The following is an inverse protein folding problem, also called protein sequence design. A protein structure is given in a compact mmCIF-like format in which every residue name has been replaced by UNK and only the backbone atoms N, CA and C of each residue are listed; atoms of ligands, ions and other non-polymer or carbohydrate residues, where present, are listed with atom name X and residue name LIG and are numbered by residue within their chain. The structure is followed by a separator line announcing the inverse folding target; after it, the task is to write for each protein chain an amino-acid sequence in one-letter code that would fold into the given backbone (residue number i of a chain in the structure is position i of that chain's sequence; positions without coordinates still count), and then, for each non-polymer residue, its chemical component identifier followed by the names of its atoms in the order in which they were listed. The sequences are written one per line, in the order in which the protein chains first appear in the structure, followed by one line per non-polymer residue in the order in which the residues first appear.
data_IF_125179487332
#
_entry.id   IF_125179487332
#
_cell.length_a   1.000
_cell.length_b   1.000
_cell.length_c   1.000
_cell.angle_alpha   90.00
_cell.angle_beta   90.00
_cell.angle_gamma   90.00
#
_symmetry.space_group_name_H-M   'P 1'
#
loop_
_entity.id
_entity.type
_entity.pdbx_description
1 polymer ?
#
# COMPACT_ATOMS: atom_id res chain seq x y z
N UNK A 1 16.65 -4.09 -31.03
CA UNK A 1 14.84 -4.28 -30.92
C UNK A 1 14.74 -4.98 -29.62
N UNK A 2 13.79 -4.37 -28.62
CA UNK A 2 13.77 -4.87 -27.35
C UNK A 2 12.73 -6.24 -27.68
N UNK A 3 13.55 -7.05 -27.04
CA UNK A 3 13.09 -8.53 -26.94
C UNK A 3 11.86 -8.91 -25.74
N UNK A 4 10.97 -9.15 -25.44
CA UNK A 4 10.20 -9.43 -24.55
C UNK A 4 10.20 -10.88 -23.89
N UNK A 5 10.40 -11.24 -22.76
CA UNK A 5 9.82 -12.56 -22.35
C UNK A 5 8.93 -12.34 -21.63
N UNK A 6 7.80 -12.74 -21.42
CA UNK A 6 6.67 -12.87 -20.20
C UNK A 6 6.44 -14.67 -19.73
N UNK A 7 5.93 -13.96 -18.20
CA UNK A 7 5.61 -15.31 -17.76
C UNK A 7 4.17 -15.56 -17.26
N UNK A 8 3.13 -16.72 -17.04
CA UNK A 8 2.16 -16.66 -16.19
C UNK A 8 2.38 -17.71 -14.89
N UNK A 9 1.77 -16.77 -13.90
CA UNK A 9 1.65 -17.80 -12.64
C UNK A 9 0.75 -17.99 -12.48
N UNK A 10 -0.28 -18.82 -11.53
CA UNK A 10 -1.53 -18.99 -11.16
C UNK A 10 -1.31 -19.56 -9.97
N UNK A 11 -2.09 -18.65 -9.25
CA UNK A 11 -2.15 -19.23 -7.62
C UNK A 11 -3.95 -19.44 -7.63
N UNK A 12 -3.26 -20.65 -7.04
CA UNK A 12 -4.95 -21.33 -6.23
C UNK A 12 -5.59 -21.26 -6.02
N UNK A 13 -6.79 -21.45 -5.20
CA UNK A 13 -7.66 -21.30 -4.14
C UNK A 13 -7.32 -22.85 -2.87
N UNK A 14 -7.07 -22.00 -2.12
CA UNK A 14 -7.11 -22.72 -0.94
C UNK A 14 -8.60 -22.79 -0.24
N UNK A 15 -8.93 -24.02 -0.08
CA UNK A 15 -9.66 -24.72 0.59
C UNK A 15 -9.41 -24.88 2.39
N UNK A 16 -10.56 -24.00 3.03
CA UNK A 16 -10.45 -24.21 4.33
C UNK A 16 -11.21 -25.04 4.73
N UNK A 17 -11.07 -26.00 5.61
CA UNK A 17 -11.58 -27.64 5.73
C UNK A 17 -12.63 -26.91 6.62
N UNK A 18 -12.83 -26.26 7.34
CA UNK A 18 -13.50 -25.25 8.10
C UNK A 18 -15.31 -24.57 7.77
N UNK A 19 -14.53 -23.55 6.61
CA UNK A 19 -15.45 -22.69 6.12
C UNK A 19 -16.44 -22.84 4.89
N UNK A 20 -15.61 -24.40 4.25
CA UNK A 20 -16.64 -24.01 2.90
C UNK A 20 -15.74 -23.36 1.96
N UNK A 21 -15.42 -22.26 2.21
CA UNK A 21 -15.38 -20.83 1.17
C UNK A 21 -13.32 -21.20 0.61
N UNK A 22 -13.17 -20.70 -0.36
CA UNK A 22 -12.17 -21.12 -1.42
C UNK A 22 -11.46 -19.33 -1.47
N UNK A 23 -10.37 -19.40 -0.22
CA UNK A 23 -9.68 -18.16 -0.51
C UNK A 23 -8.02 -18.16 -1.07
N UNK A 24 -7.82 -17.32 -1.54
CA UNK A 24 -5.93 -17.15 -1.65
C UNK A 24 -5.32 -16.00 -0.77
N UNK A 25 -4.65 -17.00 -0.87
CA UNK A 25 -3.49 -16.81 0.72
C UNK A 25 -2.54 -15.36 0.00
N UNK A 26 -3.13 -14.62 0.10
CA UNK A 26 -2.52 -13.10 0.27
C UNK A 26 -0.91 -12.69 0.49
N UNK A 27 -0.50 -13.54 1.48
CA UNK A 27 1.14 -12.93 2.06
C UNK A 27 2.05 -14.11 1.41
N UNK A 28 1.58 -15.28 0.96
CA UNK A 28 1.70 -16.52 -0.25
C UNK A 28 2.03 -16.02 -1.61
N UNK A 29 1.14 -15.24 -2.40
CA UNK A 29 0.96 -14.22 -3.23
C UNK A 29 1.94 -13.16 -3.21
N UNK A 30 2.04 -12.35 -2.51
CA UNK A 30 2.64 -11.24 -2.32
C UNK A 30 4.34 -11.21 -2.19
N UNK A 31 4.91 -12.62 -1.35
CA UNK A 31 5.93 -13.28 -1.46
C UNK A 31 6.18 -13.15 -2.72
N UNK A 32 5.92 -14.23 -3.48
CA UNK A 32 6.28 -14.88 -4.53
C UNK A 32 6.08 -13.66 -5.53
N UNK A 33 5.28 -12.30 -5.90
CA UNK A 33 5.32 -11.37 -6.41
C UNK A 33 6.46 -10.83 -6.16
N UNK A 34 6.83 -10.46 -4.85
CA UNK A 34 7.94 -9.77 -5.12
C UNK A 34 9.14 -10.13 -5.22
N UNK A 35 9.64 -11.59 -5.00
CA UNK A 35 10.62 -12.26 -5.60
C UNK A 35 10.86 -12.18 -7.01
N UNK A 36 9.92 -12.42 -7.84
CA UNK A 36 9.96 -12.31 -9.44
C UNK A 36 10.17 -10.48 -9.37
N UNK A 37 9.51 -9.52 -9.18
CA UNK A 37 10.10 -8.35 -9.00
C UNK A 37 11.16 -7.98 -9.03
N UNK A 38 12.07 -8.65 -7.82
CA UNK A 38 13.22 -9.14 -7.63
C UNK A 38 14.21 -9.46 -8.72
N UNK A 39 14.15 -10.58 -9.32
CA UNK A 39 14.49 -10.82 -10.35
C UNK A 39 14.02 -10.38 -11.99
N UNK A 40 13.77 -9.15 -11.70
CA UNK A 40 13.49 -8.57 -12.77
C UNK A 40 12.13 -8.68 -13.62
N UNK A 41 11.50 -9.29 -13.40
CA UNK A 41 9.97 -9.50 -14.14
C UNK A 41 8.91 -8.55 -13.36
N UNK A 42 8.29 -7.49 -14.34
CA UNK A 42 6.72 -6.49 -13.68
C UNK A 42 5.97 -7.14 -14.30
N UNK A 43 5.28 -7.27 -13.09
CA UNK A 43 3.49 -7.85 -13.23
C UNK A 43 2.81 -6.45 -13.79
N UNK A 44 2.03 -7.15 -15.10
CA UNK A 44 0.99 -6.65 -15.86
C UNK A 44 0.10 -6.99 -15.82
N UNK A 45 -0.40 -8.11 -15.48
CA UNK A 45 -1.88 -8.30 -15.15
C UNK A 45 -2.17 -9.09 -13.65
N UNK A 46 -3.15 -9.24 -13.20
CA UNK A 46 -3.78 -10.38 -12.47
C UNK A 46 -5.16 -10.26 -12.48
N UNK A 47 -5.68 -11.20 -13.05
CA UNK A 47 -6.96 -11.44 -12.99
C UNK A 47 -7.72 -13.12 -12.43
N UNK A 48 -9.24 -12.93 -11.71
CA UNK A 48 -9.54 -14.24 -11.40
C UNK A 48 -10.13 -14.91 -12.17
N UNK A 49 -9.38 -16.32 -11.98
CA UNK A 49 -10.31 -17.33 -13.02
C UNK A 49 -10.79 -18.57 -12.09
N UNK A 50 -11.75 -19.42 -12.50
CA UNK A 50 -12.18 -20.18 -11.98
C UNK A 50 -11.35 -21.17 -10.61
N UNK A 51 -10.46 -21.44 -10.93
CA UNK A 51 -9.48 -21.68 -10.06
C UNK A 51 -8.53 -21.24 -9.06
N UNK A 52 -8.77 -19.78 -9.46
CA UNK A 52 -7.70 -19.43 -8.30
C UNK A 52 -7.96 -17.69 -9.06
N UNK A 53 -6.19 -17.14 -9.25
CA UNK A 53 -5.87 -15.81 -9.51
C UNK A 53 -5.01 -15.86 -10.75
N UNK A 54 -4.90 -15.68 -11.36
CA UNK A 54 -3.25 -16.07 -12.73
C UNK A 54 -2.95 -14.51 -13.02
N UNK A 55 -2.08 -14.46 -12.81
CA UNK A 55 -0.92 -13.23 -12.74
C UNK A 55 -0.22 -13.35 -14.47
N UNK A 56 -0.02 -12.47 -15.11
CA UNK A 56 0.98 -12.23 -16.18
C UNK A 56 1.85 -11.37 -16.16
N UNK A 57 3.59 -11.97 -16.10
CA UNK A 57 4.24 -10.88 -15.71
C UNK A 57 5.04 -11.23 -17.01
N UNK A 58 6.29 -9.64 -17.63
CA UNK A 58 6.94 -9.37 -18.55
C UNK A 58 8.33 -9.29 -18.09
N UNK A 59 9.62 -9.46 -18.77
CA UNK A 59 10.55 -8.93 -18.79
C UNK A 59 11.19 -8.98 -20.02
N UNK A 60 12.21 -7.60 -20.25
CA UNK A 60 13.32 -7.54 -20.86
C UNK A 60 14.05 -8.82 -21.24
N UNK A 61 14.49 -9.03 -22.31
CA UNK A 61 15.24 -10.33 -22.92
C UNK A 61 17.01 -9.96 -22.16
N UNK A 62 18.00 -10.19 -21.47
CA UNK A 62 18.82 -10.10 -20.87
C UNK A 62 20.23 -9.49 -21.87
N UNK A 63 19.74 -8.27 -22.17
CA UNK A 63 20.66 -7.80 -23.63
C UNK A 63 20.18 -5.95 -23.55
N UNK A 64 18.77 -5.80 -22.89
CA UNK A 64 18.57 -4.57 -23.25
C UNK A 64 18.73 -4.12 -21.68
N UNK A 65 19.67 -3.72 -21.92
CA UNK A 65 19.68 -2.40 -20.59
C UNK A 65 18.91 -1.29 -20.33
N UNK A 66 17.60 -1.38 -20.53
CA UNK A 66 16.83 -0.52 -20.04
C UNK A 66 17.01 -0.66 -18.54
N UNK A 67 18.02 0.91 -18.40
CA UNK A 67 18.04 1.30 -17.09
C UNK A 67 17.03 1.20 -15.94
N UNK A 68 16.83 0.17 -15.07
CA UNK A 68 16.52 -0.23 -14.05
C UNK A 68 17.17 1.22 -12.78
N UNK A 69 16.70 2.52 -13.17
CA UNK A 69 16.50 3.63 -12.05
C UNK A 69 15.27 2.82 -11.52
N UNK A 70 15.86 2.06 -10.89
CA UNK A 70 14.90 1.86 -9.50
C UNK A 70 15.04 3.34 -8.51
N UNK A 71 14.14 3.86 -8.60
CA UNK A 71 14.44 5.30 -7.81
C UNK A 71 14.33 4.48 -6.54
N UNK A 72 15.34 5.18 -5.70
CA UNK A 72 16.05 4.77 -4.40
C UNK A 72 14.74 6.11 -3.58
N UNK A 73 13.86 5.83 -3.44
CA UNK A 73 13.01 6.09 -2.03
C UNK A 73 13.72 5.49 -0.91
N UNK A 74 15.03 6.39 -0.71
CA UNK A 74 15.47 6.58 0.46
C UNK A 74 16.88 6.93 0.44
N UNK A 75 16.88 8.39 0.32
CA UNK A 75 18.25 9.23 0.82
C UNK A 75 18.19 10.24 0.90
N UNK A 76 17.28 10.51 2.16
CA UNK A 76 17.34 11.99 2.92
C UNK A 76 17.35 12.01 3.91
N UNK A 77 18.36 10.78 4.27
CA UNK A 77 18.80 11.01 5.91
C UNK A 77 20.07 10.38 6.17
N UNK A 78 21.15 11.06 5.42
CA UNK A 78 22.68 11.44 5.84
C UNK A 78 23.09 12.69 5.97
N UNK A 79 23.03 13.89 7.33
CA UNK A 79 23.77 14.22 7.63
C UNK A 79 23.80 14.35 9.38
N UNK A 80 24.75 14.00 9.86
CA UNK A 80 25.50 13.86 11.41
C UNK A 80 26.12 12.29 11.63
N UNK A 81 27.52 12.62 10.97
CA UNK A 81 28.31 11.54 12.24
C UNK A 81 27.85 10.73 13.84
N UNK A 82 27.97 9.55 13.14
CA UNK A 82 28.38 8.77 14.57
C UNK A 82 29.84 9.73 15.43
N UNK A 83 29.88 9.62 16.54
CA UNK A 83 30.29 8.70 17.63
C UNK A 83 29.07 8.75 18.83
N UNK A 84 29.29 7.13 19.06
CA UNK A 84 29.68 6.17 20.24
C UNK A 84 28.72 6.85 21.55
N UNK A 85 28.08 6.07 21.92
CA UNK A 85 27.36 5.13 22.63
C UNK A 85 26.48 5.97 23.92
N UNK A 86 25.26 5.36 24.40
CA UNK A 86 24.84 5.51 25.21
C UNK A 86 23.06 6.48 25.08
N UNK A 87 22.02 6.02 25.06
CA UNK A 87 20.77 6.62 24.87
C UNK A 87 19.59 6.09 24.61
N UNK A 88 19.03 4.54 25.32
CA UNK A 88 17.87 3.70 24.69
C UNK A 88 16.61 4.56 25.27
N UNK A 89 16.43 5.57 24.89
CA UNK A 89 15.15 6.74 25.48
C UNK A 89 14.75 7.90 24.72
N UNK A 90 15.17 8.07 23.71
CA UNK A 90 14.50 8.67 22.90
C UNK A 90 13.57 8.45 21.54
N UNK A 91 13.15 7.50 21.11
CA UNK A 91 12.74 6.59 19.95
C UNK A 91 11.20 7.10 20.52
N UNK A 92 10.54 6.57 22.07
CA UNK A 92 9.25 6.48 22.58
C UNK A 92 8.76 7.85 22.76
N UNK A 93 9.27 8.90 22.96
CA UNK A 93 9.04 10.29 22.50
C UNK A 93 8.48 10.76 21.03
N UNK A 94 8.78 10.18 19.92
CA UNK A 94 8.37 10.78 18.97
C UNK A 94 7.29 10.02 18.22
N UNK A 95 6.89 8.80 18.45
CA UNK A 95 5.82 8.11 17.96
C UNK A 95 4.55 8.73 18.46
N UNK A 96 5.09 8.91 19.87
CA UNK A 96 3.49 9.58 20.65
C UNK A 96 3.16 10.75 20.59
N UNK A 97 3.95 11.78 20.22
CA UNK A 97 3.65 13.14 19.66
C UNK A 97 3.20 12.77 18.56
N UNK A 98 3.59 12.00 17.44
CA UNK A 98 2.94 11.77 16.17
C UNK A 98 1.25 11.49 16.29
N UNK A 99 1.38 10.76 16.93
CA UNK A 99 -0.34 9.94 17.31
C UNK A 99 -1.04 11.21 18.19
N UNK A 100 -0.63 12.19 18.98
CA UNK A 100 -1.68 13.22 19.54
C UNK A 100 -1.70 13.81 18.37
N UNK A 101 -0.74 14.65 17.52
CA UNK A 101 -1.03 15.81 16.51
C UNK A 101 -1.73 14.98 15.89
N UNK A 102 -1.84 13.77 15.15
CA UNK A 102 -3.04 13.30 14.38
C UNK A 102 -4.33 13.07 15.13
N UNK A 103 -4.40 13.00 15.99
CA UNK A 103 -5.94 12.83 16.77
C UNK A 103 -5.90 13.90 17.01
N UNK A 104 -5.57 15.15 17.24
CA UNK A 104 -6.10 16.54 17.76
C UNK A 104 -6.62 16.92 15.93
N UNK A 105 -5.92 16.75 15.14
CA UNK A 105 -6.49 17.08 13.61
C UNK A 105 -7.79 16.35 13.28
N UNK A 106 -7.39 15.14 13.65
CA UNK A 106 -8.89 14.10 13.13
C UNK A 106 -10.03 14.76 14.25
N UNK A 107 -9.94 15.44 15.39
CA UNK A 107 -10.65 15.86 16.45
C UNK A 107 -11.72 17.14 15.76
N UNK A 108 -10.46 18.49 15.27
CA UNK A 108 -10.57 19.44 14.46
C UNK A 108 -11.37 19.40 13.24
N UNK A 109 -11.29 18.73 12.33
CA UNK A 109 -12.09 17.76 10.97
C UNK A 109 -13.05 17.25 11.36
N UNK A 110 -13.24 16.47 12.25
CA UNK A 110 -14.74 16.10 12.43
C UNK A 110 -15.49 16.86 13.45
N UNK A 111 -14.90 17.85 13.95
CA UNK A 111 -16.19 19.42 14.30
C UNK A 111 -16.45 20.46 13.22
N UNK A 112 -15.31 20.75 12.34
CA UNK A 112 -15.64 21.53 11.24
C UNK A 112 -16.81 20.59 10.15
N UNK A 113 -16.51 19.15 10.59
CA UNK A 113 -18.12 18.40 9.55
C UNK A 113 -19.12 18.53 10.25
N UNK A 114 -19.22 18.17 11.34
CA UNK A 114 -20.38 18.46 12.42
C UNK A 114 -20.86 19.94 12.21
N UNK A 115 -20.29 20.94 12.38
CA UNK A 115 -20.80 22.39 12.30
C UNK A 115 -20.99 22.43 10.97
N UNK A 116 -20.50 21.90 9.59
CA UNK A 116 -20.89 22.41 8.20
C UNK A 116 -21.95 21.61 8.03
N UNK A 117 -22.26 20.27 8.94
CA UNK A 117 -24.05 19.71 9.04
C UNK A 117 -24.77 20.23 9.98
N UNK A 118 -24.45 20.81 10.62
CA UNK A 118 -25.64 21.65 11.29
C UNK A 118 -25.80 23.08 11.12
N UNK A 119 -25.29 23.91 10.04
CA UNK A 119 -25.06 25.22 9.00
C UNK A 119 -26.59 23.96 7.84
N UNK A 120 -26.11 23.42 7.42
CA UNK A 120 -26.55 22.64 6.43
C UNK A 120 -28.60 22.42 7.15
N UNK A 121 -28.45 21.67 7.62
CA UNK A 121 -29.68 21.54 9.01
C UNK A 121 -30.85 22.92 9.29
N UNK A 122 -30.06 23.98 9.78
CA UNK A 122 -30.24 25.09 10.34
C UNK A 122 -31.01 25.39 9.06
N UNK A 123 -30.73 25.21 7.89
CA UNK A 123 -31.33 26.30 6.73
C UNK A 123 -32.40 25.32 5.70
N UNK A 124 -32.22 23.62 6.11
CA UNK A 124 -33.50 22.70 6.47
C UNK A 124 -34.37 22.17 7.44
N UNK A 125 -35.87 22.45 7.10
CA UNK A 125 -36.31 21.58 7.88
C UNK A 125 -37.18 20.98 6.71
N UNK A 126 -36.82 19.37 6.93
CA UNK A 126 -37.00 18.59 5.91
C UNK A 126 -36.28 19.03 3.80
N UNK A 127 -37.68 19.03 3.18
CA UNK A 127 -37.21 19.52 2.21
C UNK A 127 -37.09 21.08 1.75
N UNK A 128 -37.57 21.73 2.82
CA UNK A 128 -38.12 23.39 2.62
C UNK A 128 -36.96 24.27 2.79
N UNK A 129 -36.47 25.15 2.19
CA UNK A 129 -35.18 26.38 3.26
C UNK A 129 -36.46 27.37 3.38
N UNK A 130 -36.08 27.79 4.74
CA UNK A 130 -36.25 28.93 5.06
C UNK A 130 -35.32 30.16 5.29
N UNK A 131 -35.50 31.04 4.48
CA UNK A 131 -34.41 31.97 4.70
C UNK A 131 -34.64 33.54 5.71
#
# INVERSE_FOLDING_TARGET
MIHWQYRTIVFEFQKDGLLGDRFIDDEGVEKTLNEQGRNGWELVSATMIQDGLLTLLKRPETGTDMDRTIDPVLKNAAAGQAPSVTASQEKATSAVSLQQQEKAYIEDLERQRKQAMAQREQCRVGEIRIR
#
